data_IF_861865187985
#
_entry.id   IF_861865187985
#
_cell.length_a   1.000
_cell.length_b   1.000
_cell.length_c   1.000
_cell.angle_alpha   90.00
_cell.angle_beta   90.00
_cell.angle_gamma   90.00
#
_symmetry.space_group_name_H-M   'P 1'
#
loop_
_entity.id
_entity.type
_entity.pdbx_description
1 polymer ?
#
# COMPACT_ATOMS: atom_id res chain seq x y z
N UNK A 1 -10.46 3.85 -9.00
CA UNK A 1 -9.60 4.48 -7.96
C UNK A 1 -7.92 4.47 -7.51
N UNK A 2 -7.15 6.09 -7.94
CA UNK A 2 -6.02 5.69 -7.72
C UNK A 2 -5.76 6.22 -6.54
N UNK A 3 -5.04 5.76 -5.66
CA UNK A 3 -4.04 5.81 -4.40
C UNK A 3 -2.79 6.51 -4.53
N UNK A 4 -2.81 7.57 -4.19
CA UNK A 4 -1.91 8.42 -4.39
C UNK A 4 -0.75 8.87 -3.37
N UNK A 5 0.37 7.56 -3.44
CA UNK A 5 1.18 7.49 -2.32
C UNK A 5 2.60 9.31 -2.71
N UNK A 6 2.72 9.45 -1.77
CA UNK A 6 4.27 10.68 -2.09
C UNK A 6 5.06 10.26 -1.58
N UNK A 7 6.34 9.23 -2.26
CA UNK A 7 7.32 8.43 -2.34
C UNK A 7 8.20 9.56 -2.27
N UNK A 8 9.05 9.29 -1.27
CA UNK A 8 10.56 9.85 -1.65
C UNK A 8 11.46 9.27 -1.96
N UNK A 9 12.70 9.55 -2.85
CA UNK A 9 13.96 9.03 -2.94
C UNK A 9 14.84 9.13 -1.98
N UNK A 10 14.88 10.63 -1.02
CA UNK A 10 15.59 10.74 0.18
C UNK A 10 15.35 10.32 1.33
N UNK A 11 13.70 9.38 1.08
CA UNK A 11 13.71 8.91 2.71
C UNK A 11 14.83 7.78 2.90
N UNK A 12 15.16 7.71 4.19
CA UNK A 12 15.71 6.29 4.10
C UNK A 12 15.07 4.81 4.40
N UNK A 13 13.81 4.70 4.38
CA UNK A 13 13.36 3.85 4.60
C UNK A 13 12.96 3.21 3.38
N UNK A 14 12.99 1.87 2.97
CA UNK A 14 12.66 1.37 1.29
C UNK A 14 11.52 1.71 0.87
N UNK A 15 10.91 1.37 -0.25
CA UNK A 15 10.30 1.96 -1.02
C UNK A 15 8.74 1.21 -0.75
N UNK A 16 9.34 -0.12 -0.09
CA UNK A 16 7.91 -1.21 0.12
C UNK A 16 7.40 -0.09 1.84
N UNK A 17 8.26 0.33 2.34
CA UNK A 17 8.01 0.36 3.86
C UNK A 17 7.17 1.62 3.73
N UNK A 18 7.66 2.83 2.77
CA UNK A 18 6.55 3.98 2.94
C UNK A 18 5.34 4.10 2.22
N UNK A 19 5.36 2.92 1.49
CA UNK A 19 3.99 2.04 0.99
C UNK A 19 2.86 2.05 2.21
N UNK A 20 4.04 1.06 3.15
CA UNK A 20 3.07 0.41 4.42
C UNK A 20 2.41 1.63 5.10
N UNK A 21 3.73 2.01 5.76
CA UNK A 21 2.99 3.39 6.55
C UNK A 21 2.08 4.32 6.19
N UNK A 22 2.29 4.12 4.99
CA UNK A 22 1.20 5.45 4.62
C UNK A 22 -0.06 4.60 4.39
N UNK A 23 -0.36 3.51 3.49
CA UNK A 23 -1.53 3.34 4.13
C UNK A 23 -2.13 3.01 4.87
N UNK A 24 -0.90 2.39 6.37
CA UNK A 24 -1.51 1.99 7.48
C UNK A 24 -2.18 3.20 8.42
N UNK A 25 -1.45 4.25 8.28
CA UNK A 25 -1.89 5.56 8.56
C UNK A 25 -3.05 6.53 8.07
N UNK A 26 -3.70 5.87 6.67
CA UNK A 26 -4.81 6.62 6.23
C UNK A 26 -5.87 5.25 6.55
N UNK A 27 -5.62 3.66 6.89
CA UNK A 27 -6.61 3.41 7.65
C UNK A 27 -6.70 3.62 8.93
N UNK A 28 -6.01 3.77 9.43
CA UNK A 28 -5.78 4.26 11.06
C UNK A 28 -6.59 6.12 11.03
N UNK A 29 -6.35 6.61 10.11
CA UNK A 29 -7.19 7.86 10.54
C UNK A 29 -8.01 8.23 9.87
N UNK A 30 -9.22 7.03 8.99
CA UNK A 30 -10.02 6.87 8.65
C UNK A 30 -10.56 7.50 7.24
N UNK A 31 -8.79 7.92 6.73
CA UNK A 31 -9.25 8.05 5.17
C UNK A 31 -9.23 7.40 4.28
N UNK A 32 -8.82 5.99 4.47
CA UNK A 32 -8.93 4.54 3.71
C UNK A 32 -10.13 3.92 4.47
N UNK A 33 -11.29 3.50 3.98
CA UNK A 33 -12.15 2.81 5.00
C UNK A 33 -11.83 1.41 4.86
N UNK A 34 -12.04 0.26 5.93
CA UNK A 34 -11.98 -0.97 5.62
C UNK A 34 -12.64 -1.72 4.39
N UNK A 35 -13.39 -1.04 4.33
CA UNK A 35 -14.42 -1.62 3.04
C UNK A 35 -14.35 -0.95 1.66
N UNK A 36 -13.52 0.33 1.60
CA UNK A 36 -13.21 0.37 0.27
C UNK A 36 -12.08 -0.24 -0.30
N UNK A 37 -12.32 -0.06 -1.69
CA UNK A 37 -11.47 -1.10 -2.48
C UNK A 37 -10.42 -0.63 -2.74
N UNK A 38 -9.33 -1.13 -2.88
CA UNK A 38 -7.51 -0.32 -3.26
C UNK A 38 -7.26 -0.86 -4.34
N UNK A 39 -6.52 -0.78 -4.77
CA UNK A 39 -5.96 -0.84 -6.19
C UNK A 39 -4.90 -2.10 -6.21
N UNK A 40 -5.22 -3.50 -6.71
CA UNK A 40 -4.18 -4.69 -7.06
C UNK A 40 -2.98 -4.15 -6.46
N UNK A 41 -2.19 -5.13 -6.38
CA UNK A 41 -0.63 -4.39 -6.23
C UNK A 41 -0.01 -4.34 -7.27
N UNK A 42 -0.92 -4.95 -8.67
CA UNK A 42 -0.31 -4.63 -9.83
C UNK A 42 -0.13 -3.57 -10.33
N UNK A 43 -1.57 -3.19 -9.74
CA UNK A 43 -2.14 -1.27 -10.44
C UNK A 43 -1.28 -0.32 -9.93
N UNK A 44 -1.29 -0.86 -8.56
CA UNK A 44 -0.38 0.40 -7.51
C UNK A 44 0.91 0.58 -7.71
N UNK A 45 1.68 -0.68 -8.37
CA UNK A 45 2.98 -0.69 -8.73
C UNK A 45 3.22 0.12 -10.05
N UNK A 46 1.96 -0.20 -10.71
CA UNK A 46 1.87 0.78 -12.17
C UNK A 46 1.79 2.15 -12.17
N UNK A 47 1.09 2.39 -11.32
CA UNK A 47 0.79 3.44 -10.96
C UNK A 47 2.04 4.65 -9.77
N UNK A 48 2.25 3.59 -9.53
CA UNK A 48 3.58 4.67 -8.49
C UNK A 48 5.08 4.49 -9.32
N UNK A 49 5.01 3.63 -10.51
CA UNK A 49 6.12 3.34 -10.93
C UNK A 49 7.34 2.47 -10.19
N UNK A 50 6.65 1.58 -9.54
CA UNK A 50 7.76 1.02 -8.38
C UNK A 50 7.63 -0.68 -9.49
N UNK A 51 8.25 -1.24 -8.78
CA UNK A 51 8.13 -3.31 -9.18
C UNK A 51 7.22 -3.32 -8.56
N UNK A 52 6.51 -4.89 -8.81
CA UNK A 52 5.40 -5.16 -8.01
C UNK A 52 6.07 -6.28 -6.93
N UNK A 53 6.98 -6.53 -6.95
CA UNK A 53 7.28 -7.29 -5.25
C UNK A 53 7.33 -6.16 -4.92
N UNK A 54 7.58 -4.75 -4.47
CA UNK A 54 7.81 -3.62 -3.70
C UNK A 54 6.21 -3.11 -2.92
N UNK A 55 4.94 -3.16 -4.12
CA UNK A 55 3.80 -3.01 -3.78
C UNK A 55 3.37 -4.55 -2.99
N UNK A 56 3.71 -5.43 -3.35
CA UNK A 56 2.88 -6.78 -2.86
C UNK A 56 3.84 -6.37 -1.49
N UNK A 57 5.09 -6.93 -1.41
CA UNK A 57 5.72 -6.53 0.10
C UNK A 57 4.85 -5.90 1.16
N UNK A 58 4.28 -4.59 0.03
CA UNK A 58 3.58 -3.63 1.55
C UNK A 58 2.54 -4.21 1.73
N UNK A 59 1.70 -5.33 0.93
CA UNK A 59 0.14 -5.61 1.30
C UNK A 59 0.47 -6.56 1.92
N UNK A 60 1.45 -7.61 1.70
CA UNK A 60 1.93 -8.83 2.64
C UNK A 60 1.83 -8.14 3.67
N UNK A 61 2.30 -7.67 4.28
CA UNK A 61 2.55 -6.91 5.98
C UNK A 61 1.01 -6.46 6.55
N UNK A 62 0.74 -5.65 5.45
CA UNK A 62 -0.67 -4.84 5.92
C UNK A 62 -1.92 -6.31 5.90
N UNK A 63 -2.16 -7.07 5.46
CA UNK A 63 -3.02 -8.38 5.44
C UNK A 63 -2.53 -8.97 6.81
N UNK A 64 -0.90 -8.89 7.14
CA UNK A 64 -0.62 -10.17 8.01
C UNK A 64 -0.74 -9.54 9.48
N UNK A 65 -0.94 -7.43 9.59
CA UNK A 65 -1.16 -7.12 10.77
C UNK A 65 -2.68 -6.75 10.82
N UNK A 66 -3.46 -7.84 10.11
CA UNK A 66 -5.13 -7.24 10.03
C UNK A 66 -5.18 -6.30 9.25
N UNK A 67 -4.81 -5.48 8.48
CA UNK A 67 -5.27 -3.65 8.22
C UNK A 67 -5.53 -3.69 6.86
N UNK A 68 -5.69 -4.90 6.27
CA UNK A 68 -6.23 -5.23 5.07
C UNK A 68 -6.53 -7.13 4.96
N UNK A 69 -7.30 -7.19 3.94
CA UNK A 69 -7.90 -8.63 4.23
C UNK A 69 -7.51 -9.51 2.98
N UNK A 70 -7.01 -10.19 3.04
CA UNK A 70 -6.22 -11.15 1.91
C UNK A 70 -7.12 -10.98 0.76
N UNK A 71 -6.78 -10.83 -0.32
CA UNK A 71 -7.52 -11.21 -1.42
C UNK A 71 -7.66 -12.19 -2.06
N UNK A 72 -9.32 -12.55 -1.67
CA UNK A 72 -9.21 -14.13 -2.37
C UNK A 72 -9.45 -14.15 -3.67
N UNK A 73 -9.36 -14.89 -4.31
CA UNK A 73 -9.79 -15.13 -5.85
C UNK A 73 -10.29 -16.00 -6.19
#
# INVERSE_FOLDING_TARGET
MELMIPLSSQDPRPLYEQIYQYIKGEIRNGGLKPMKKLPSSRELAKSLRVSRSTTQSAYEQLVAEGYLEASSR
#
